data_IF_360134698043
#
_entry.id   IF_360134698043
#
_cell.length_a   1.000
_cell.length_b   1.000
_cell.length_c   1.000
_cell.angle_alpha   90.00
_cell.angle_beta   90.00
_cell.angle_gamma   90.00
#
_symmetry.space_group_name_H-M   'P 1'
#
loop_
_entity.id
_entity.type
_entity.pdbx_description
1 polymer ?
#
# COMPACT_ATOMS: atom_id res chain seq x y z
N UNK A 1 1.77 22.85 0.64
CA UNK A 1 0.20 23.20 0.19
C UNK A 1 -0.03 21.33 -0.04
N UNK A 2 -0.79 20.78 0.73
CA UNK A 2 -1.48 19.39 -0.29
C UNK A 2 -2.05 19.72 -1.72
N UNK A 3 -1.31 18.38 -3.10
CA UNK A 3 -1.92 18.37 -4.17
C UNK A 3 -3.85 18.76 -4.01
N UNK A 4 -4.40 17.63 -2.63
CA UNK A 4 -5.80 17.75 -2.83
C UNK A 4 -6.61 18.67 -2.58
N UNK A 5 -5.69 19.93 -1.86
CA UNK A 5 -6.35 21.36 -1.71
C UNK A 5 -6.33 21.80 -2.90
N UNK A 6 -5.67 22.20 -3.54
CA UNK A 6 -5.06 22.72 -4.85
C UNK A 6 -6.38 22.14 -6.06
N UNK A 7 -6.49 21.38 -5.57
CA UNK A 7 -7.39 20.53 -7.26
C UNK A 7 -9.06 21.21 -6.49
N UNK A 8 -9.53 21.00 -5.29
CA UNK A 8 -10.07 22.53 -4.91
C UNK A 8 -10.58 23.60 -5.56
N UNK A 9 -9.98 24.85 -6.02
CA UNK A 9 -9.68 25.60 -6.19
C UNK A 9 -9.50 25.73 -7.81
N UNK A 10 -9.80 24.13 -8.44
CA UNK A 10 -10.30 24.74 -9.76
C UNK A 10 -11.37 24.40 -10.51
N UNK A 11 -11.79 25.77 -11.48
CA UNK A 11 -13.18 25.99 -11.86
C UNK A 11 -13.51 25.74 -13.30
N UNK A 12 -13.79 24.73 -13.20
CA UNK A 12 -14.13 23.61 -14.95
C UNK A 12 -14.78 24.13 -15.50
N UNK A 13 -15.81 25.44 -15.15
CA UNK A 13 -17.08 25.46 -16.23
C UNK A 13 -17.00 27.14 -16.07
N UNK A 14 -15.57 28.08 -15.82
CA UNK A 14 -15.45 29.42 -15.94
C UNK A 14 -14.90 29.62 -17.33
N UNK A 15 -15.91 30.59 -18.47
CA UNK A 15 -15.37 30.93 -19.13
C UNK A 15 -13.79 31.83 -19.82
N UNK A 16 -13.19 32.85 -18.42
CA UNK A 16 -12.05 33.34 -18.58
C UNK A 16 -10.52 32.52 -19.00
N UNK A 17 -11.27 30.97 -18.02
CA UNK A 17 -9.59 30.50 -17.98
C UNK A 17 -9.74 29.38 -18.29
N UNK A 18 -8.88 28.62 -18.98
CA UNK A 18 -9.16 26.95 -18.93
C UNK A 18 -8.45 25.93 -18.01
N UNK A 19 -9.13 24.85 -17.88
CA UNK A 19 -8.76 23.72 -16.78
C UNK A 19 -6.82 23.65 -17.00
N UNK A 20 -6.33 24.35 -18.07
CA UNK A 20 -4.92 23.58 -18.09
C UNK A 20 -4.73 24.97 -17.61
N UNK A 21 -5.57 25.81 -18.04
CA UNK A 21 -4.28 27.10 -17.75
C UNK A 21 -4.18 27.26 -15.92
N UNK A 22 -5.64 27.16 -15.33
CA UNK A 22 -5.71 26.88 -13.86
C UNK A 22 -4.52 26.27 -13.06
N UNK A 23 -4.66 25.01 -13.83
CA UNK A 23 -3.45 23.72 -13.13
C UNK A 23 -2.33 24.33 -13.35
N UNK A 24 -2.04 25.01 -14.24
CA UNK A 24 -0.65 25.80 -14.91
C UNK A 24 -0.19 26.85 -13.74
N UNK A 25 -1.13 27.83 -13.15
CA UNK A 25 -1.28 28.90 -12.66
C UNK A 25 -0.89 28.33 -11.25
N UNK A 26 -1.56 26.89 -10.51
CA UNK A 26 -1.24 26.62 -9.32
C UNK A 26 -0.02 25.81 -9.20
N UNK A 27 0.81 25.40 -10.56
CA UNK A 27 1.37 24.69 -10.48
C UNK A 27 1.38 22.97 -10.39
N UNK A 28 0.44 22.56 -10.74
CA UNK A 28 -0.59 21.20 -10.73
C UNK A 28 -0.25 20.92 -11.94
N UNK A 29 0.51 19.01 -12.35
CA UNK A 29 -0.02 18.24 -13.23
C UNK A 29 -1.17 18.21 -13.67
N UNK A 30 -1.80 18.62 -15.04
CA UNK A 30 -3.12 18.45 -15.83
C UNK A 30 -3.98 17.06 -15.06
N UNK A 31 -3.04 16.11 -15.64
CA UNK A 31 -3.44 14.54 -15.32
C UNK A 31 -3.67 14.41 -13.93
N UNK A 32 -3.34 15.51 -12.66
CA UNK A 32 -3.61 15.29 -11.37
C UNK A 32 -4.94 15.34 -11.15
N UNK A 33 -5.52 16.45 -11.76
CA UNK A 33 -7.35 16.97 -11.63
C UNK A 33 -8.06 15.51 -12.42
N UNK A 34 -7.82 15.30 -13.47
CA UNK A 34 -8.56 14.14 -14.19
C UNK A 34 -8.39 12.78 -13.26
N UNK A 35 -7.65 12.54 -12.10
CA UNK A 35 -6.94 11.60 -12.00
C UNK A 35 -7.74 11.41 -10.19
N UNK A 36 -9.17 10.89 -10.51
CA UNK A 36 -9.73 9.96 -9.06
C UNK A 36 -8.94 9.16 -8.37
N UNK A 37 -8.62 9.05 -7.42
CA UNK A 37 -8.17 7.83 -6.51
C UNK A 37 -9.14 6.40 -6.30
N UNK A 38 -9.23 5.85 -7.39
CA UNK A 38 -10.37 4.38 -7.46
C UNK A 38 -9.61 3.65 -5.98
N UNK A 39 -11.09 3.15 -5.35
CA UNK A 39 -11.03 2.39 -4.73
C UNK A 39 -10.74 1.40 -4.56
N UNK A 40 -10.66 0.22 -3.72
CA UNK A 40 -10.59 -1.51 -4.00
C UNK A 40 -11.75 -1.66 -4.69
N UNK A 41 -11.60 -3.15 -5.11
CA UNK A 41 -12.70 -3.37 -6.01
C UNK A 41 -13.46 -4.69 -5.31
N UNK A 42 -14.79 -4.90 -5.17
CA UNK A 42 -15.93 -5.30 -4.60
C UNK A 42 -15.15 -6.82 -4.28
N UNK A 43 -14.79 -7.54 -4.90
CA UNK A 43 -14.39 -8.72 -5.17
C UNK A 43 -12.52 -8.75 -3.74
N UNK A 44 -11.95 -7.09 -4.00
CA UNK A 44 -11.20 -7.24 -3.18
C UNK A 44 -11.30 -7.26 -2.22
N UNK A 45 -12.75 -6.32 -1.60
CA UNK A 45 -13.14 -5.82 -0.29
C UNK A 45 -13.60 -7.55 0.47
N UNK A 46 -14.26 -8.22 -0.63
CA UNK A 46 -14.85 -9.67 0.17
C UNK A 46 -13.35 -10.28 0.39
N UNK A 47 -12.19 -10.16 -0.48
CA UNK A 47 -11.12 -10.87 0.08
C UNK A 47 -10.17 -10.14 0.84
N UNK A 48 -10.44 -9.16 1.56
CA UNK A 48 -9.99 -8.16 2.50
C UNK A 48 -10.51 -8.75 3.95
N UNK A 49 -11.93 -8.69 3.77
CA UNK A 49 -12.57 -9.44 5.19
C UNK A 49 -12.37 -10.79 5.20
N UNK A 50 -12.19 -11.74 3.89
CA UNK A 50 -11.90 -13.48 4.22
C UNK A 50 -10.11 -13.03 5.17
N UNK A 51 -9.34 -12.25 4.89
CA UNK A 51 -7.99 -12.29 5.08
C UNK A 51 -8.24 -11.95 6.71
N UNK A 52 -9.38 -10.82 6.92
CA UNK A 52 -8.87 -10.21 8.45
C UNK A 52 -9.69 -11.27 9.32
N UNK A 53 -10.52 -12.56 8.65
CA UNK A 53 -11.58 -13.17 9.88
C UNK A 53 -10.28 -14.26 10.12
N UNK A 54 -9.41 -14.64 8.57
CA UNK A 54 -8.59 -15.57 9.12
C UNK A 54 -7.61 -15.33 10.25
N UNK A 55 -7.00 -13.92 10.19
CA UNK A 55 -5.72 -13.50 10.93
C UNK A 55 -5.90 -13.56 12.09
N UNK A 56 -7.19 -13.40 12.68
CA UNK A 56 -7.54 -13.68 14.09
C UNK A 56 -7.22 -15.06 14.97
N UNK A 57 -7.81 -16.05 14.09
CA UNK A 57 -7.28 -17.53 14.63
C UNK A 57 -6.16 -18.34 14.31
N UNK A 58 -5.59 -17.64 13.35
CA UNK A 58 -4.29 -17.81 12.39
C UNK A 58 -3.22 -16.73 12.33
N UNK A 59 -2.74 -15.97 13.12
CA UNK A 59 -1.78 -14.80 13.11
C UNK A 59 -0.63 -14.99 12.89
N UNK A 60 -0.22 -16.64 12.54
CA UNK A 60 1.04 -16.98 11.75
C UNK A 60 0.99 -17.24 10.32
N UNK A 61 -0.24 -17.23 9.91
CA UNK A 61 -0.94 -17.34 8.17
C UNK A 61 -0.21 -16.20 7.23
N UNK A 62 1.02 -16.16 6.54
CA UNK A 62 1.44 -15.50 5.40
C UNK A 62 0.92 -15.37 4.13
N UNK A 63 0.94 -14.31 3.14
CA UNK A 63 0.50 -13.91 2.55
C UNK A 63 0.71 -15.78 1.13
N UNK A 64 1.72 -16.41 1.60
CA UNK A 64 1.99 -17.60 1.00
C UNK A 64 0.43 -18.66 1.48
N UNK A 65 0.68 -18.81 2.52
CA UNK A 65 -0.60 -19.81 3.56
C UNK A 65 -1.90 -19.41 2.69
N UNK A 66 -2.30 -17.45 2.98
CA UNK A 66 -3.74 -17.05 2.67
C UNK A 66 -3.68 -17.71 1.44
N UNK A 67 -2.78 -17.40 0.11
CA UNK A 67 -2.89 -17.56 -0.83
C UNK A 67 -3.78 -19.30 -1.50
N UNK A 68 -2.79 -19.75 -0.57
CA UNK A 68 -3.30 -21.35 -1.30
C UNK A 68 -4.67 -21.67 -0.30
N UNK A 69 -4.86 -21.04 0.68
CA UNK A 69 -6.08 -21.26 2.09
C UNK A 69 -7.23 -20.61 0.81
N UNK A 70 -7.29 -19.40 0.02
CA UNK A 70 -8.28 -19.29 -0.54
C UNK A 70 -8.21 -19.26 -2.40
N UNK A 71 -7.16 -20.00 -3.19
CA UNK A 71 -6.75 -20.27 -4.04
C UNK A 71 -7.05 -19.12 -5.32
N UNK A 72 -6.58 -18.23 -4.55
CA UNK A 72 -5.95 -17.06 -5.51
C UNK A 72 -4.22 -16.35 -5.72
N UNK A 73 -3.56 -15.30 -6.43
CA UNK A 73 -2.65 -15.00 -6.97
C UNK A 73 -1.92 -14.81 -5.48
N UNK A 74 -1.06 -14.65 -4.98
CA UNK A 74 -0.22 -14.57 -3.67
C UNK A 74 0.50 -13.02 -3.69
N UNK A 75 0.80 -12.61 -4.82
CA UNK A 75 1.24 -11.37 -5.30
C UNK A 75 -0.15 -10.50 -5.20
N UNK A 76 -1.42 -10.99 -5.29
CA UNK A 76 -2.71 -10.04 -5.17
C UNK A 76 -2.79 -10.12 -3.56
N UNK A 77 -3.03 -11.35 -2.52
CA UNK A 77 -3.33 -11.58 -1.40
C UNK A 77 -1.92 -10.35 -0.64
N UNK A 78 -0.68 -10.72 -0.98
CA UNK A 78 0.27 -9.85 -0.38
C UNK A 78 0.01 -8.86 -0.62
N UNK A 79 -0.26 -8.01 -1.50
CA UNK A 79 -0.67 -6.60 -1.77
C UNK A 79 -1.70 -6.11 -1.08
N UNK A 80 -2.66 -6.85 -1.06
CA UNK A 80 -3.95 -6.59 -0.07
C UNK A 80 -3.34 -6.73 1.72
N UNK A 81 -3.01 -7.71 1.95
CA UNK A 81 -2.44 -7.39 3.50
C UNK A 81 -1.61 -6.36 3.67
N UNK A 82 -1.07 -5.69 2.87
CA UNK A 82 -0.12 -4.81 2.91
C UNK A 82 -0.77 -3.50 3.06
N UNK A 83 -1.89 -3.82 2.59
CA UNK A 83 -2.75 -2.40 2.43
C UNK A 83 -3.81 -2.43 3.63
N UNK A 84 -3.97 -3.44 4.36
CA UNK A 84 -4.76 -3.73 5.44
C UNK A 84 -3.59 -3.74 6.47
N UNK A 85 -2.52 -3.38 6.62
CA UNK A 85 -1.48 -3.57 7.87
C UNK A 85 -1.52 -4.71 8.20
N UNK A 86 -1.91 -6.39 7.99
CA UNK A 86 -1.50 -7.15 8.32
C UNK A 86 -0.27 -7.55 7.76
N UNK A 87 0.81 -8.29 8.81
CA UNK A 87 1.47 -9.09 8.54
C UNK A 87 1.44 -10.69 9.37
N UNK A 88 1.89 -11.32 9.24
CA UNK A 88 2.32 -12.96 10.13
C UNK A 88 3.00 -12.92 10.87
N UNK A 89 2.68 -13.01 12.28
CA UNK A 89 3.85 -13.04 13.27
C UNK A 89 4.66 -14.13 13.50
N UNK A 90 5.66 -14.03 13.17
CA UNK A 90 6.49 -15.44 13.00
C UNK A 90 7.71 -15.17 14.05
N UNK A 91 8.27 -16.50 14.66
CA UNK A 91 10.14 -15.86 14.89
C UNK A 91 10.83 -15.35 13.99
N UNK A 92 11.45 -14.45 13.24
CA UNK A 92 12.74 -13.81 12.84
C UNK A 92 13.57 -14.28 12.83
N UNK A 93 14.48 -14.73 12.20
CA UNK A 93 15.72 -15.29 11.95
C UNK A 93 16.83 -14.52 12.87
N UNK A 94 17.39 -14.81 14.01
CA UNK A 94 17.97 -13.91 14.75
C UNK A 94 19.75 -13.48 14.25
N UNK A 95 19.27 -12.32 13.96
CA UNK A 95 20.88 -12.04 12.76
C UNK A 95 21.72 -11.22 13.58
N UNK A 96 21.52 -11.27 15.06
CA UNK A 96 22.41 -10.87 16.32
C UNK A 96 23.35 -12.17 16.22
N UNK A 97 23.27 -13.38 15.86
CA UNK A 97 24.04 -15.01 15.87
C UNK A 97 24.26 -14.90 14.85
N UNK A 98 26.15 -14.61 14.55
CA UNK A 98 26.87 -14.65 13.62
C UNK A 98 26.70 -16.36 13.15
N UNK A 99 26.67 -16.50 11.52
CA UNK A 99 26.60 -17.36 11.06
C UNK A 99 28.27 -18.25 11.03
N UNK A 100 28.53 -19.62 10.51
CA UNK A 100 29.50 -20.01 10.72
C UNK A 100 30.53 -19.84 9.96
N UNK A 101 31.59 -19.11 10.17
CA UNK A 101 32.58 -18.49 9.15
C UNK A 101 32.45 -16.96 9.44
N UNK A 102 31.26 -16.17 9.91
CA UNK A 102 31.46 -14.63 9.85
C UNK A 102 32.57 -14.34 10.96
N UNK A 103 33.19 -13.23 10.79
CA UNK A 103 34.61 -13.23 11.75
C UNK A 103 33.53 -11.67 12.35
N UNK A 104 33.90 -11.85 13.90
CA UNK A 104 33.33 -10.89 15.04
C UNK A 104 34.46 -9.75 14.63
N UNK A 105 33.82 -8.57 14.45
CA UNK A 105 34.57 -7.14 14.34
C UNK A 105 34.45 -6.60 16.01
N UNK A 106 35.78 -6.12 16.49
CA UNK A 106 35.29 -5.45 18.27
C UNK A 106 35.28 -4.07 17.85
N UNK A 107 33.93 -3.44 18.31
CA UNK A 107 33.51 -2.26 17.86
C UNK A 107 34.49 -0.88 18.88
N UNK A 108 34.66 -0.05 17.86
CA UNK A 108 35.97 0.70 18.19
C UNK A 108 35.16 1.69 19.16
N UNK A 109 34.75 1.57 19.92
CA UNK A 109 33.99 2.59 21.13
C UNK A 109 35.38 3.17 22.07
#
# INVERSE_FOLDING_TARGET
MKREVLRTWIEPHQALLSVSRQCELLGLARSSWYYESGGETPENLELMRKIDEESTPHPFFGSHKMAELFGVNRKRVQRLMRQMGIEAIYPKRKTTRPGSGHKIYPYLL
#
